data_IF_509060984706
#
_entry.id   IF_509060984706
#
_cell.length_a   1.000
_cell.length_b   1.000
_cell.length_c   1.000
_cell.angle_alpha   90.00
_cell.angle_beta   90.00
_cell.angle_gamma   90.00
#
_symmetry.space_group_name_H-M   'P 1'
#
loop_
_entity.id
_entity.type
_entity.pdbx_description
1 polymer ?
#
# COMPACT_ATOMS: atom_id res chain seq x y z
N UNK A 1 -8.75 2.12 16.95
CA UNK A 1 -8.25 1.67 17.97
C UNK A 1 -6.66 1.46 17.67
N UNK A 2 -5.72 2.14 18.67
CA UNK A 2 -4.70 1.55 18.19
C UNK A 2 -4.00 0.70 19.69
N UNK A 3 -3.27 -0.16 19.80
CA UNK A 3 -2.08 -0.80 20.70
C UNK A 3 -0.99 -0.87 20.67
N UNK A 4 -0.16 -0.99 21.77
CA UNK A 4 1.03 -1.22 21.48
C UNK A 4 1.61 -2.62 21.25
N UNK A 5 2.26 -2.75 19.45
CA UNK A 5 2.57 -4.18 19.25
C UNK A 5 4.23 -4.23 19.06
N UNK A 6 4.68 -4.97 18.80
CA UNK A 6 5.73 -5.50 18.37
C UNK A 6 6.04 -5.42 16.87
N UNK A 7 6.93 -4.41 16.21
CA UNK A 7 6.97 -4.45 14.51
C UNK A 7 8.13 -4.83 13.90
N UNK A 8 8.72 -4.96 12.60
CA UNK A 8 9.99 -5.27 12.45
C UNK A 8 10.26 -4.04 11.61
N UNK A 9 10.79 -3.01 12.32
CA UNK A 9 11.39 -2.35 11.06
C UNK A 9 13.21 -2.13 11.26
N UNK A 10 13.35 -2.19 9.73
CA UNK A 10 15.04 -2.36 9.29
C UNK A 10 15.68 -3.61 9.82
N UNK A 11 14.68 -4.56 10.06
CA UNK A 11 15.37 -6.22 10.32
C UNK A 11 15.64 -5.45 12.34
N UNK A 12 15.26 -4.88 13.04
CA UNK A 12 15.26 -4.60 14.35
C UNK A 12 13.64 -4.56 14.83
N UNK A 13 13.65 -5.44 15.89
CA UNK A 13 12.31 -5.11 16.70
C UNK A 13 12.01 -4.05 17.93
N UNK A 14 10.81 -3.81 17.20
CA UNK A 14 10.47 -1.94 18.09
C UNK A 14 9.11 -1.68 18.40
N UNK A 15 8.51 -1.90 19.58
CA UNK A 15 7.40 -1.24 19.76
C UNK A 15 7.02 -0.06 19.37
N UNK A 16 5.73 -0.61 18.65
CA UNK A 16 5.44 0.65 17.98
C UNK A 16 3.48 0.80 18.34
N UNK A 17 2.74 2.09 18.41
CA UNK A 17 1.20 1.97 18.32
C UNK A 17 0.93 1.48 16.62
N UNK A 18 -0.11 0.06 16.89
CA UNK A 18 0.07 -0.34 16.03
C UNK A 18 -1.37 0.01 15.27
N UNK A 19 -2.30 -0.02 14.72
CA UNK A 19 -3.60 0.43 14.23
C UNK A 19 -4.41 -1.01 14.31
N UNK A 20 -5.27 -1.37 15.24
CA UNK A 20 -5.84 -2.59 15.36
C UNK A 20 -7.69 -1.98 14.76
N UNK A 21 -8.20 -3.04 13.49
CA UNK A 21 -8.93 -2.48 13.06
C UNK A 21 -9.80 -3.59 13.47
N UNK A 22 -11.40 -3.43 14.35
CA UNK A 22 -12.00 -4.68 14.92
C UNK A 22 -12.56 -4.75 13.17
N UNK A 23 -12.59 -5.51 12.67
CA UNK A 23 -13.18 -5.91 11.24
C UNK A 23 -14.24 -6.82 11.92
N UNK A 24 -15.70 -6.69 11.49
CA UNK A 24 -16.79 -6.95 11.91
C UNK A 24 -17.71 -6.60 10.48
N UNK A 25 -17.99 -8.58 10.08
CA UNK A 25 -18.34 -8.54 8.64
C UNK A 25 -17.54 -8.37 7.24
N UNK A 26 -17.73 -7.62 6.38
CA UNK A 26 -17.12 -7.47 5.07
C UNK A 26 -17.08 -5.99 5.05
N UNK A 27 -16.06 -5.59 6.13
CA UNK A 27 -15.24 -4.38 6.32
C UNK A 27 -13.99 -4.56 5.37
N UNK A 28 -13.96 -3.94 4.27
CA UNK A 28 -12.43 -3.16 3.76
C UNK A 28 -12.05 -2.32 3.99
N UNK A 29 -10.68 -2.52 3.95
CA UNK A 29 -9.70 -1.29 4.65
C UNK A 29 -8.85 -1.40 3.42
N UNK A 30 -8.27 -0.17 3.51
CA UNK A 30 -6.94 0.47 2.59
C UNK A 30 -6.08 0.99 3.56
N UNK A 31 -5.08 0.88 3.70
CA UNK A 31 -4.08 1.24 4.34
C UNK A 31 -2.69 1.50 3.45
N UNK A 32 -2.11 2.99 3.80
CA UNK A 32 -0.94 3.39 3.05
C UNK A 32 0.09 2.96 4.16
N UNK A 33 1.53 2.63 3.92
CA UNK A 33 2.61 2.12 4.51
C UNK A 33 3.74 2.23 3.37
N UNK A 34 5.03 2.64 4.38
CA UNK A 34 6.33 3.29 3.59
C UNK A 34 7.41 2.20 4.17
N UNK A 35 7.72 1.42 2.58
CA UNK A 35 8.59 0.79 3.07
C UNK A 35 10.24 0.79 3.19
N UNK A 36 10.48 2.00 2.89
CA UNK A 36 11.68 3.24 2.19
C UNK A 36 12.35 3.28 1.47
N UNK A 37 11.75 2.35 -0.20
CA UNK A 37 11.43 2.24 -1.45
C UNK A 37 10.17 3.35 -1.74
N UNK A 38 9.00 3.66 -1.06
CA UNK A 38 7.95 4.03 -1.35
C UNK A 38 6.81 3.87 -0.37
N UNK A 39 5.84 4.71 -1.23
CA UNK A 39 4.35 4.05 -0.15
C UNK A 39 3.58 2.98 -0.83
N UNK A 40 2.85 2.41 -0.21
CA UNK A 40 2.07 0.59 -0.88
C UNK A 40 0.97 1.21 -0.38
N UNK A 41 -0.09 0.18 -0.95
CA UNK A 41 -1.45 0.65 -0.72
C UNK A 41 -1.99 -1.19 -0.20
N UNK A 42 -2.37 -1.65 0.90
CA UNK A 42 -2.47 -2.48 1.30
C UNK A 42 -4.39 -2.57 1.53
N UNK A 43 -4.56 -3.59 0.96
CA UNK A 43 -5.88 -3.99 1.27
C UNK A 43 -6.32 -5.69 1.71
N UNK A 44 -7.24 -5.86 2.81
CA UNK A 44 -7.98 -7.42 2.77
C UNK A 44 -8.90 -7.70 1.80
N UNK A 45 -9.36 -6.68 0.23
CA UNK A 45 -10.13 -7.29 -0.28
C UNK A 45 -9.19 -7.46 -1.78
N UNK A 46 -9.55 -8.82 -2.49
CA UNK A 46 -8.97 -9.61 -3.62
C UNK A 46 -9.66 -8.48 -4.41
N UNK A 47 -10.93 -7.71 -4.68
CA UNK A 47 -10.88 -6.41 -5.17
C UNK A 47 -10.35 -5.25 -5.85
N UNK A 48 -9.52 -5.22 -4.52
CA UNK A 48 -8.16 -3.99 -4.82
C UNK A 48 -6.91 -4.73 -4.71
N UNK A 49 -6.41 -5.84 -5.35
CA UNK A 49 -5.43 -6.40 -5.25
C UNK A 49 -4.45 -5.94 -6.32
N UNK A 50 -4.97 -6.13 -7.62
CA UNK A 50 -4.41 -5.81 -9.34
C UNK A 50 -4.55 -4.04 -9.32
N UNK A 51 -3.12 -3.33 -9.95
CA UNK A 51 -3.95 -2.28 -10.42
C UNK A 51 -4.82 -1.84 -10.90
N UNK A 52 -5.44 -2.60 -11.93
CA UNK A 52 -6.71 -2.56 -13.14
C UNK A 52 -7.57 -3.11 -11.74
N UNK A 53 -7.98 -3.82 -11.17
CA UNK A 53 -9.09 -4.17 -10.11
C UNK A 53 -9.34 -3.08 -9.24
N UNK A 54 -8.41 -2.38 -8.49
CA UNK A 54 -8.27 -0.86 -8.07
C UNK A 54 -9.00 -0.11 -8.77
N UNK A 55 -9.20 0.05 -9.69
CA UNK A 55 -8.99 1.44 -10.77
C UNK A 55 -10.45 0.91 -11.23
N UNK A 56 -11.02 -0.50 -10.91
CA UNK A 56 -12.13 -0.34 -11.60
C UNK A 56 -13.36 -0.06 -10.50
N UNK A 57 -13.01 -0.46 -9.46
CA UNK A 57 -13.89 -0.36 -7.97
C UNK A 57 -13.83 0.54 -7.63
N UNK A 58 -13.02 2.19 -8.44
CA UNK A 58 -13.48 3.50 -7.43
C UNK A 58 -14.61 4.06 -8.06
N UNK A 59 -14.94 4.86 -7.27
CA UNK A 59 -16.33 5.52 -7.25
C UNK A 59 -16.38 6.28 -9.00
N UNK A 60 -17.44 6.56 -9.81
CA UNK A 60 -17.23 7.19 -11.38
C UNK A 60 -17.21 8.79 -10.92
N UNK A 61 -16.69 9.16 -11.58
CA UNK A 61 -15.44 10.09 -11.68
C UNK A 61 -14.44 10.50 -10.99
N UNK A 62 -13.77 9.68 -10.20
CA UNK A 62 -12.70 9.41 -10.07
C UNK A 62 -11.46 9.97 -10.55
N UNK A 63 -10.66 10.86 -10.46
CA UNK A 63 -9.52 11.32 -11.26
C UNK A 63 -8.42 10.69 -10.42
N UNK A 64 -7.95 9.67 -11.87
CA UNK A 64 -6.45 9.27 -11.72
C UNK A 64 -5.21 9.97 -12.58
N UNK A 65 -4.49 10.04 -11.85
CA UNK A 65 -3.47 10.83 -12.21
C UNK A 65 -1.47 9.78 -12.09
N UNK A 66 -1.29 9.87 -12.75
CA UNK A 66 0.28 9.59 -12.69
C UNK A 66 1.22 10.94 -12.33
N UNK A 67 1.77 11.57 -10.89
CA UNK A 67 2.06 12.43 -10.59
C UNK A 67 3.99 11.89 -11.57
N UNK A 68 4.45 10.72 -11.66
CA UNK A 68 6.45 10.58 -12.02
C UNK A 68 6.33 10.06 -13.55
N UNK A 69 6.64 11.01 -13.73
CA UNK A 69 6.40 10.18 -15.99
C UNK A 69 7.60 9.06 -16.15
N UNK A 70 8.35 9.10 -15.33
CA UNK A 70 10.19 8.54 -15.83
C UNK A 70 8.99 6.44 -15.87
N UNK A 71 8.67 6.29 -16.69
CA UNK A 71 9.06 3.99 -16.57
C UNK A 71 10.69 3.78 -16.63
N UNK A 72 10.43 3.45 -15.72
CA UNK A 72 12.09 2.63 -15.50
C UNK A 72 11.97 1.64 -16.54
N UNK A 73 12.60 1.53 -17.98
CA UNK A 73 12.64 0.59 -18.79
C UNK A 73 13.90 -0.16 -18.12
N UNK A 74 13.95 -1.35 -17.79
CA UNK A 74 14.87 -2.54 -17.39
C UNK A 74 16.19 -2.35 -18.30
N UNK A 75 15.89 -2.25 -19.69
CA UNK A 75 17.42 -1.73 -20.65
C UNK A 75 18.24 -0.25 -20.30
N UNK A 76 18.06 0.21 -19.41
CA UNK A 76 18.84 1.60 -19.03
C UNK A 76 19.99 1.23 -17.56
N UNK A 77 20.02 -0.17 -17.84
CA UNK A 77 20.88 -0.53 -16.78
C UNK A 77 22.27 -1.38 -17.44
N UNK A 78 22.74 -1.15 -18.16
CA UNK A 78 23.86 -1.33 -19.26
C UNK A 78 24.38 0.15 -19.24
N UNK A 79 25.54 0.05 -18.82
CA UNK A 79 26.72 1.45 -18.89
C UNK A 79 26.55 2.33 -17.86
N UNK A 80 27.31 2.78 -16.41
CA UNK A 80 28.67 2.17 -16.71
C UNK A 80 28.74 2.59 -15.18
#
# INVERSE_FOLDING_TARGET
MFELGEVIEWGRKSKRSIPIFKTKGETTFITIFHDGAGFYLFSNDEKYFTLDKFISNLPRGTVITQINDTWVNADILEED
#
